data_IF_794419530892
#
_entry.id   IF_794419530892
#
_cell.length_a   1.000
_cell.length_b   1.000
_cell.length_c   1.000
_cell.angle_alpha   90.00
_cell.angle_beta   90.00
_cell.angle_gamma   90.00
#
_symmetry.space_group_name_H-M   'P 1'
#
loop_
_entity.id
_entity.type
_entity.pdbx_description
1 polymer ?
#
# COMPACT_ATOMS: atom_id res chain seq x y z
N UNK A 1 -1.24 -0.09 -14.18
CA UNK A 1 -2.50 -0.11 -13.02
C UNK A 1 -3.26 0.97 -12.68
N UNK A 2 -2.91 2.14 -12.42
CA UNK A 2 -3.80 3.14 -12.18
C UNK A 2 -4.16 3.60 -13.72
N UNK A 3 -3.50 3.99 -14.47
CA UNK A 3 -4.16 4.34 -15.73
C UNK A 3 -4.94 3.54 -16.36
N UNK A 4 -5.29 2.02 -15.95
CA UNK A 4 -6.34 1.70 -16.38
C UNK A 4 -7.62 1.91 -15.69
N UNK A 5 -7.44 1.92 -13.98
CA UNK A 5 -8.78 2.18 -13.85
C UNK A 5 -8.94 3.56 -14.04
N UNK A 6 -8.68 4.57 -14.40
CA UNK A 6 -9.21 5.91 -14.99
C UNK A 6 -9.57 5.06 -16.27
N UNK A 7 -9.61 4.40 -16.56
CA UNK A 7 -10.48 4.19 -18.00
C UNK A 7 -12.42 3.22 -17.92
N UNK A 8 -12.25 4.14 -16.35
CA UNK A 8 -14.20 3.91 -15.96
C UNK A 8 -14.44 2.56 -16.37
N UNK A 9 -13.77 1.38 -15.63
CA UNK A 9 -13.66 -0.61 -15.62
C UNK A 9 -14.58 -0.08 -14.36
N UNK A 10 -14.20 0.27 -13.18
CA UNK A 10 -15.28 0.50 -11.93
C UNK A 10 -16.09 2.03 -12.04
N UNK A 11 -17.18 1.71 -10.91
CA UNK A 11 -17.55 3.18 -10.50
C UNK A 11 -16.15 4.42 -9.93
N UNK A 12 -16.71 5.39 -10.01
CA UNK A 12 -15.77 6.49 -9.44
C UNK A 12 -15.60 6.26 -8.35
N UNK A 13 -16.68 5.90 -7.49
CA UNK A 13 -16.02 5.43 -6.09
C UNK A 13 -15.24 4.19 -5.27
N UNK A 14 -15.29 2.67 -6.59
CA UNK A 14 -14.24 1.95 -6.18
C UNK A 14 -13.35 2.23 -7.18
N UNK A 15 -13.22 2.93 -8.59
CA UNK A 15 -12.01 3.49 -8.53
C UNK A 15 -10.90 4.36 -8.03
N UNK A 16 -11.48 5.17 -7.04
CA UNK A 16 -10.70 6.27 -6.11
C UNK A 16 -10.48 5.21 -4.54
N UNK A 17 -10.94 4.32 -4.07
CA UNK A 17 -10.53 3.74 -3.25
C UNK A 17 -10.03 2.28 -3.73
N UNK A 18 -10.00 1.95 -4.77
CA UNK A 18 -8.73 0.76 -4.99
C UNK A 18 -7.42 1.66 -5.50
N UNK A 19 -7.59 2.76 -5.94
CA UNK A 19 -6.22 3.47 -6.69
C UNK A 19 -5.30 3.73 -5.05
N UNK A 20 -6.54 4.48 -4.18
CA UNK A 20 -5.60 4.83 -2.89
C UNK A 20 -5.64 3.94 -1.98
N UNK A 21 -6.16 2.40 -1.69
CA UNK A 21 -5.63 1.58 -1.26
C UNK A 21 -4.23 0.39 -1.82
N UNK A 22 -4.08 0.71 -3.07
CA UNK A 22 -3.25 0.16 -3.97
C UNK A 22 -1.43 1.83 -3.74
N UNK A 23 -2.07 2.68 -3.50
CA UNK A 23 -0.75 3.37 -3.61
C UNK A 23 -0.49 3.43 -2.18
N UNK A 24 -1.37 3.18 -1.22
CA UNK A 24 -1.07 3.28 0.34
C UNK A 24 -0.36 2.20 0.85
N UNK A 25 -0.56 1.05 0.60
CA UNK A 25 -0.01 -0.59 0.38
C UNK A 25 1.15 -0.56 -0.59
N UNK A 26 1.23 0.29 -1.31
CA UNK A 26 2.80 -0.04 -1.92
C UNK A 26 3.71 1.24 -1.39
N UNK A 27 3.31 2.71 -0.97
CA UNK A 27 4.17 3.42 -0.63
C UNK A 27 4.46 3.22 0.72
N UNK A 28 3.42 2.35 1.99
CA UNK A 28 3.39 2.14 2.72
C UNK A 28 4.11 1.23 3.45
N UNK A 29 4.59 0.24 2.33
CA UNK A 29 5.12 -1.40 2.59
C UNK A 29 4.30 -2.12 3.44
N UNK A 30 3.00 -2.28 2.88
CA UNK A 30 1.64 -2.36 3.46
C UNK A 30 1.11 -3.85 3.27
N UNK A 31 1.22 -4.91 4.15
CA UNK A 31 0.21 -6.27 3.89
C UNK A 31 -1.13 -5.84 3.55
N UNK A 32 -1.36 -7.23 2.90
CA UNK A 32 -2.49 -6.20 2.07
C UNK A 32 -4.09 -6.70 3.74
N UNK A 33 -3.71 -7.92 4.56
CA UNK A 33 -4.78 -7.51 6.05
C UNK A 33 -3.89 -6.48 6.87
N UNK A 34 -2.92 -5.60 6.66
CA UNK A 34 -3.36 -4.20 7.30
C UNK A 34 -4.47 -2.94 6.61
N UNK A 35 -4.64 -2.86 5.50
CA UNK A 35 -5.28 -2.22 4.91
C UNK A 35 -6.94 -3.05 4.76
N UNK A 36 -7.06 -4.32 4.89
CA UNK A 36 -8.67 -4.78 4.76
C UNK A 36 -8.52 -5.92 5.75
N UNK A 37 -9.83 -6.31 5.84
CA UNK A 37 -10.63 -7.09 6.69
C UNK A 37 -10.88 -8.41 6.38
N UNK A 38 -10.44 -9.54 6.75
CA UNK A 38 -11.05 -11.07 6.85
C UNK A 38 -12.01 -11.51 7.54
N UNK A 39 -12.61 -10.97 8.80
CA UNK A 39 -13.27 -10.65 9.94
C UNK A 39 -14.19 -9.98 9.65
N UNK A 40 -14.88 -9.56 10.82
CA UNK A 40 -15.66 -8.61 11.23
C UNK A 40 -14.64 -7.43 11.32
N UNK A 41 -14.87 -6.29 11.10
CA UNK A 41 -14.37 -4.57 11.31
C UNK A 41 -14.06 -4.70 13.28
N UNK A 42 -13.30 -4.36 13.45
CA UNK A 42 -12.70 -3.75 15.23
C UNK A 42 -12.01 -2.84 14.94
N UNK A 43 -12.32 -1.67 15.40
CA UNK A 43 -11.74 -0.48 15.42
C UNK A 43 -9.88 -0.53 16.57
N UNK A 44 -9.85 -1.39 16.88
CA UNK A 44 -9.10 -1.74 18.05
C UNK A 44 -7.91 -1.96 17.12
N UNK A 45 -7.97 -2.68 16.06
CA UNK A 45 -6.80 -3.55 15.13
C UNK A 45 -7.03 -3.19 14.08
N UNK A 46 -7.95 -2.54 13.20
CA UNK A 46 -8.22 -2.21 11.60
C UNK A 46 -8.40 -0.85 12.06
N UNK A 47 -7.73 -0.08 10.55
CA UNK A 47 -7.45 1.25 10.37
C UNK A 47 -9.05 1.98 10.03
N UNK A 48 -8.67 2.59 10.70
CA UNK A 48 -9.89 3.97 11.01
C UNK A 48 -9.66 5.62 10.38
N UNK A 49 -10.38 6.34 10.48
CA UNK A 49 -10.51 7.53 9.65
C UNK A 49 -9.40 8.37 10.70
N UNK A 50 -9.32 8.06 12.61
CA UNK A 50 -8.55 8.76 13.22
C UNK A 50 -6.91 8.18 12.84
N UNK A 51 -7.06 7.08 12.36
CA UNK A 51 -5.34 6.65 12.46
C UNK A 51 -4.63 7.27 10.86
N UNK A 52 -5.38 8.48 10.41
CA UNK A 52 -4.59 9.04 9.44
C UNK A 52 -4.91 10.78 9.71
N UNK A 53 -3.27 11.35 9.78
CA UNK A 53 -3.18 12.76 9.85
C UNK A 53 -2.33 12.63 8.85
N UNK A 54 -2.67 14.20 8.11
CA UNK A 54 -2.53 15.39 7.19
C UNK A 54 -1.20 16.00 7.73
N UNK A 55 0.43 16.29 6.59
CA UNK A 55 0.82 17.60 7.11
C UNK A 55 0.71 18.22 5.66
N UNK A 56 1.52 19.02 5.64
CA UNK A 56 1.83 19.97 4.89
C UNK A 56 2.28 19.19 3.50
N UNK A 57 3.28 17.92 3.54
CA UNK A 57 4.26 16.95 2.93
C UNK A 57 4.43 15.87 2.84
N UNK A 58 3.56 15.43 3.53
CA UNK A 58 3.38 14.06 4.20
C UNK A 58 2.11 13.20 4.87
N UNK A 59 1.58 12.81 4.81
CA UNK A 59 0.41 11.80 5.79
C UNK A 59 1.24 11.05 6.72
N UNK A 60 0.53 11.19 7.64
CA UNK A 60 0.70 10.02 8.56
C UNK A 60 0.05 8.93 8.96
N UNK A 61 0.11 7.39 8.59
CA UNK A 61 -0.92 6.66 8.78
C UNK A 61 -0.25 5.78 10.36
N UNK A 62 -1.43 5.89 11.17
CA UNK A 62 -0.88 4.86 12.35
C UNK A 62 -1.30 3.54 12.22
N UNK A 63 -0.37 2.49 12.43
CA UNK A 63 -1.06 1.06 12.28
C UNK A 63 -0.77 0.48 13.63
N UNK A 64 -2.28 0.58 14.25
CA UNK A 64 -2.44 0.10 15.48
C UNK A 64 -1.95 -1.09 16.10
N UNK A 65 -1.53 -2.32 14.70
CA UNK A 65 -1.28 -3.67 15.16
C UNK A 65 -1.04 -4.15 14.43
N UNK A 66 0.73 -4.85 14.38
CA UNK A 66 1.04 -5.34 13.41
C UNK A 66 1.64 -7.04 13.90
N UNK A 67 2.08 -7.74 12.80
CA UNK A 67 2.57 -9.20 12.45
C UNK A 67 3.31 -9.46 13.66
N UNK A 68 4.46 -7.97 13.76
CA UNK A 68 5.19 -8.72 14.43
C UNK A 68 5.83 -7.94 15.46
N UNK A 69 4.02 -6.81 16.00
CA UNK A 69 4.18 -5.63 17.15
C UNK A 69 3.55 -6.98 18.48
N UNK A 70 4.19 -7.64 19.10
CA UNK A 70 3.75 -8.40 20.46
C UNK A 70 3.22 -7.45 21.34
N UNK A 71 3.55 -5.97 21.82
CA UNK A 71 3.26 -5.27 22.55
C UNK A 71 2.23 -4.46 22.05
N UNK A 72 1.51 -3.86 20.73
CA UNK A 72 0.49 -3.49 19.73
C UNK A 72 0.88 -1.95 20.27
N UNK A 73 2.29 -1.44 20.39
CA UNK A 73 2.75 -0.13 20.42
C UNK A 73 2.53 0.77 19.14
N UNK A 74 1.80 -0.42 18.16
CA UNK A 74 1.41 0.23 17.12
C UNK A 74 2.69 0.67 15.91
N UNK A 75 2.83 1.71 14.97
CA UNK A 75 3.68 2.02 14.15
C UNK A 75 3.33 3.15 13.25
N UNK A 76 4.04 4.38 13.36
CA UNK A 76 4.06 5.17 12.29
C UNK A 76 4.35 4.88 10.88
N UNK A 77 3.61 5.67 9.70
CA UNK A 77 3.72 5.22 8.80
C UNK A 77 3.70 6.02 7.76
N UNK A 78 4.63 7.07 7.34
CA UNK A 78 5.07 8.34 6.64
C UNK A 78 4.92 7.84 5.05
N UNK A 79 3.86 9.12 4.49
CA UNK A 79 3.64 8.91 3.45
C UNK A 79 3.76 10.24 2.80
N UNK A 80 5.08 10.29 2.22
CA UNK A 80 5.27 11.36 1.43
C UNK A 80 4.45 12.17 0.34
N UNK A 81 4.36 13.29 -0.15
CA UNK A 81 3.71 13.96 -1.16
C UNK A 81 4.89 13.69 -2.18
N UNK A 82 4.61 13.11 -3.86
CA UNK A 82 5.57 12.83 -4.45
C UNK A 82 5.64 13.67 -6.05
N UNK A 83 4.55 14.05 -6.08
CA UNK A 83 3.62 15.25 -6.99
C UNK A 83 3.49 14.44 -8.49
N UNK A 84 3.47 13.03 -7.87
CA UNK A 84 3.41 12.12 -9.40
C UNK A 84 1.33 11.73 -9.49
N UNK A 85 1.07 11.23 -10.59
CA UNK A 85 -0.12 10.27 -10.85
C UNK A 85 -0.14 9.32 -9.63
N UNK A 86 0.49 8.70 -8.92
CA UNK A 86 0.85 7.45 -8.45
C UNK A 86 0.83 8.54 -6.35
N UNK A 87 0.96 9.15 -6.15
CA UNK A 87 0.87 10.01 -4.69
C UNK A 87 0.05 10.04 -4.23
N UNK A 88 0.73 9.38 -2.97
CA UNK A 88 0.30 8.26 -1.92
C UNK A 88 -1.15 9.28 -0.98
N UNK A 89 -0.28 10.84 -0.39
CA UNK A 89 -1.37 11.90 -0.07
C UNK A 89 -2.89 12.42 -1.04
N UNK A 90 -2.08 12.97 -2.35
CA UNK A 90 -3.49 12.81 -3.11
C UNK A 90 -4.15 12.18 -3.48
N UNK A 91 -3.74 10.72 -3.70
CA UNK A 91 -4.74 9.42 -4.09
C UNK A 91 -5.82 9.11 -2.62
N UNK A 92 -5.16 9.64 -1.23
CA UNK A 92 -5.82 9.38 -0.15
C UNK A 92 -6.74 10.74 -0.13
N UNK A 93 -6.52 11.84 0.05
CA UNK A 93 -7.42 13.09 0.19
C UNK A 93 -8.53 12.56 -1.16
N UNK A 94 -8.35 12.40 -2.51
CA UNK A 94 -9.05 12.28 -3.61
C UNK A 94 -10.52 11.29 -2.99
N UNK A 95 -9.55 9.82 -1.93
CA UNK A 95 -10.75 9.05 -1.86
C UNK A 95 -11.63 9.57 -0.84
N UNK A 96 -11.27 10.13 0.16
CA UNK A 96 -12.25 10.84 1.17
C UNK A 96 -12.77 11.70 0.81
N UNK A 97 -12.64 12.42 -0.04
CA UNK A 97 -13.73 13.75 -0.16
C UNK A 97 -14.81 12.64 -1.29
N UNK A 98 -14.49 11.65 -2.28
CA UNK A 98 -15.47 10.79 -2.67
C UNK A 98 -16.12 10.37 -1.43
N UNK A 99 -15.59 9.13 -0.36
CA UNK A 99 -16.20 9.06 0.63
C UNK A 99 -16.80 9.50 1.44
N UNK A 100 -16.59 10.81 1.75
CA UNK A 100 -17.39 11.74 2.52
C UNK A 100 -18.54 12.27 1.62
N UNK A 101 -18.81 12.67 0.49
CA UNK A 101 -19.60 12.92 -0.35
C UNK A 101 -20.35 11.54 -0.77
N UNK A 102 -20.27 10.41 -0.56
CA UNK A 102 -21.25 9.69 -0.28
C UNK A 102 -21.77 8.98 0.74
N UNK A 103 -21.35 9.21 1.84
CA UNK A 103 -21.41 8.81 3.51
C UNK A 103 -21.52 9.66 4.22
N UNK A 104 -23.29 10.23 4.40
CA UNK A 104 -23.25 11.40 5.40
C UNK A 104 -22.85 11.38 6.35
N UNK A 105 -22.35 9.65 7.27
CA UNK A 105 -22.19 9.47 8.94
C UNK A 105 -21.08 8.97 8.89
N UNK A 106 -19.65 9.54 9.19
CA UNK A 106 -18.83 8.60 9.33
C UNK A 106 -17.89 9.08 11.18
N UNK A 107 -17.75 8.50 11.85
CA UNK A 107 -17.22 8.69 13.40
C UNK A 107 -16.08 8.37 12.72
N UNK A 108 -15.07 8.85 13.65
CA UNK A 108 -13.71 8.94 13.72
C UNK A 108 -12.91 7.23 13.58
N UNK A 109 -13.46 6.22 14.24
CA UNK A 109 -13.78 5.05 14.42
C UNK A 109 -14.16 3.97 13.45
N UNK A 110 -15.02 4.82 12.51
CA UNK A 110 -15.11 3.74 11.48
C UNK A 110 -14.08 3.47 10.18
N UNK A 111 -14.08 2.34 9.32
CA UNK A 111 -13.36 1.76 8.73
C UNK A 111 -12.70 2.82 7.74
N UNK A 112 -11.27 2.69 7.32
CA UNK A 112 -10.87 4.20 6.70
C UNK A 112 -11.14 3.37 5.34
N UNK A 113 -10.74 2.50 4.89
CA UNK A 113 -11.62 2.21 3.65
C UNK A 113 -12.67 1.47 3.80
N UNK A 114 -13.58 1.64 2.91
CA UNK A 114 -14.95 1.40 2.76
C UNK A 114 -15.66 0.90 1.12
N UNK A 115 -16.33 -0.21 1.33
CA UNK A 115 -16.70 -0.99 -0.08
C UNK A 115 -17.83 0.30 -0.11
N UNK A 116 -18.43 -0.27 -1.52
CA UNK A 116 -19.56 0.85 -1.82
C UNK A 116 -21.13 0.81 -0.99
N UNK A 117 -21.17 -0.32 -0.05
CA UNK A 117 -21.72 -0.61 0.63
C UNK A 117 -21.73 0.05 2.32
N UNK A 118 -20.81 0.61 2.18
CA UNK A 118 -20.52 0.92 3.03
C UNK A 118 -19.62 0.36 4.37
N UNK A 119 -19.31 -0.85 4.16
CA UNK A 119 -18.88 -2.16 4.77
C UNK A 119 -17.29 -1.95 4.83
N UNK A 120 -16.76 -2.28 5.78
CA UNK A 120 -15.39 -1.99 5.70
C UNK A 120 -14.57 -2.95 4.77
N UNK A 121 -13.50 -2.63 3.95
CA UNK A 121 -12.85 -3.05 2.85
C UNK A 121 -12.16 -4.59 3.20
N UNK A 122 -13.30 -5.54 2.24
CA UNK A 122 -12.68 -7.12 2.46
C UNK A 122 -11.07 -7.59 1.58
N UNK A 123 -10.29 -8.01 2.88
CA UNK A 123 -9.11 -8.92 1.38
C UNK A 123 -10.01 -9.17 0.29
N UNK A 124 -11.20 -9.95 0.41
CA UNK A 124 -11.34 -10.90 -0.89
C UNK A 124 -11.73 -10.05 -2.26
N UNK A 125 -12.32 -8.58 -1.86
CA UNK A 125 -12.77 -7.76 -2.46
C UNK A 125 -11.66 -6.77 -3.08
N UNK A 126 -11.04 -6.40 -2.39
CA UNK A 126 -9.46 -6.09 -2.68
C UNK A 126 -8.53 -6.82 -3.71
N UNK A 127 -8.60 -8.02 -3.74
CA UNK A 127 -7.55 -8.86 -4.14
C UNK A 127 -8.47 -9.17 -5.81
N UNK A 128 -9.82 -9.05 -5.45
CA UNK A 128 -9.94 -9.43 -6.86
C UNK A 128 -10.67 -8.29 -7.83
N UNK A 129 -10.43 -7.31 -7.55
CA UNK A 129 -10.66 -5.54 -8.02
C UNK A 129 -8.69 -5.48 -8.78
N UNK A 130 -8.38 -5.88 -8.24
CA UNK A 130 -6.31 -5.78 -8.15
C UNK A 130 -6.17 -6.96 -9.24
N UNK A 131 -6.59 -8.37 -9.20
CA UNK A 131 -6.74 -8.89 -10.35
C UNK A 131 -7.14 -8.96 -11.73
N UNK A 132 -8.50 -8.07 -11.67
CA UNK A 132 -9.18 -7.86 -12.86
C UNK A 132 -8.52 -6.96 -13.37
N UNK A 133 -8.08 -6.01 -12.74
CA UNK A 133 -6.97 -4.94 -13.50
C UNK A 133 -5.65 -5.49 -13.77
N UNK A 134 -5.22 -6.78 -13.55
CA UNK A 134 -3.88 -7.23 -14.03
C UNK A 134 -4.39 -7.98 -15.35
N UNK A 135 -5.35 -8.93 -15.02
CA UNK A 135 -5.62 -9.30 -16.56
C UNK A 135 -6.05 -8.32 -17.64
N UNK A 136 -6.71 -7.65 -17.36
CA UNK A 136 -6.93 -5.99 -18.76
C UNK A 136 -5.21 -5.63 -18.91
N UNK A 137 -4.33 -5.71 -18.20
CA UNK A 137 -2.94 -5.52 -18.74
C UNK A 137 -2.26 -6.41 -19.23
N UNK A 138 -2.67 -7.50 -19.29
CA UNK A 138 -2.44 -8.55 -19.82
C UNK A 138 -1.20 -9.75 -18.82
N UNK A 139 -1.36 -9.05 -17.42
CA UNK A 139 -0.18 -10.04 -16.99
C UNK A 139 -1.40 -10.90 -15.99
N UNK A 140 -0.72 -12.43 -15.69
CA UNK A 140 -1.33 -13.56 -14.95
C UNK A 140 -1.39 -13.28 -13.57
N UNK A 141 -2.44 -12.57 -12.91
CA UNK A 141 -3.11 -12.21 -12.08
C UNK A 141 -2.58 -13.41 -10.90
N UNK A 142 -2.16 -14.84 -10.87
CA UNK A 142 -1.78 -15.65 -10.06
C UNK A 142 -0.38 -15.63 -9.62
N UNK A 143 -0.17 -14.81 -10.11
CA UNK A 143 1.54 -14.05 -10.03
C UNK A 143 1.45 -13.15 -8.79
N UNK A 144 0.15 -12.94 -8.31
CA UNK A 144 0.13 -11.71 -7.81
C UNK A 144 -0.97 -11.93 -6.18
N UNK A 145 -0.50 -11.72 -5.13
CA UNK A 145 -0.86 -12.61 -3.80
C UNK A 145 -0.89 -11.11 -2.95
N UNK A 146 -1.78 -10.93 -1.70
CA UNK A 146 -1.60 -10.08 -0.66
C UNK A 146 -0.34 -9.75 -0.48
N UNK A 147 0.87 -10.06 -0.31
CA UNK A 147 2.03 -9.48 -0.07
C UNK A 147 2.71 -8.89 -1.32
N UNK A 148 2.49 -9.03 -2.96
CA UNK A 148 2.96 -8.55 -3.80
C UNK A 148 3.22 -7.04 -3.74
N UNK A 149 2.29 -6.01 -2.98
CA UNK A 149 2.71 -4.77 -2.77
C UNK A 149 4.04 -4.66 -1.94
N UNK A 150 3.87 -4.96 -0.67
CA UNK A 150 5.43 -5.02 0.16
C UNK A 150 6.36 -5.28 -0.51
N UNK A 151 6.33 -6.52 -1.12
CA UNK A 151 7.45 -7.34 -2.13
C UNK A 151 8.11 -6.52 -3.09
N UNK A 152 7.18 -6.00 -3.93
CA UNK A 152 7.34 -5.21 -4.93
C UNK A 152 7.84 -3.56 -4.77
N UNK A 153 7.26 -3.07 -3.72
CA UNK A 153 8.12 -1.82 -3.11
C UNK A 153 9.18 -2.18 -2.71
N UNK A 154 9.56 -3.01 -2.28
CA UNK A 154 11.31 -3.53 -1.45
C UNK A 154 12.22 -3.95 -2.88
N UNK A 155 11.68 -4.62 -3.61
CA UNK A 155 12.00 -4.61 -4.95
C UNK A 155 12.40 -3.24 -5.85
N UNK A 156 11.73 -2.58 -5.74
CA UNK A 156 11.66 -1.28 -6.87
C UNK A 156 12.34 -0.55 -6.22
N UNK A 157 13.04 -0.20 -4.91
CA UNK A 157 13.81 0.66 -4.37
C UNK A 157 15.24 -0.17 -3.81
N UNK A 158 15.65 -1.68 -4.20
CA UNK A 158 16.73 -2.25 -3.41
C UNK A 158 17.87 -2.16 -4.28
N UNK A 159 17.93 -1.16 -5.67
CA UNK A 159 18.95 -0.96 -6.05
C UNK A 159 19.37 0.54 -5.66
N UNK A 160 18.40 1.19 -4.97
CA UNK A 160 18.72 2.20 -5.28
C UNK A 160 18.89 3.10 -3.29
N UNK A 161 18.46 2.31 -2.42
CA UNK A 161 19.12 2.52 -1.28
C UNK A 161 19.88 1.92 -0.16
N UNK A 162 20.26 1.52 0.67
CA UNK A 162 20.67 0.84 1.66
C UNK A 162 19.69 -0.23 2.05
N UNK A 163 20.24 -1.12 2.41
CA UNK A 163 19.95 -2.52 2.72
C UNK A 163 19.04 -2.38 4.26
N UNK A 164 19.81 -1.44 5.08
CA UNK A 164 19.08 -1.57 6.22
C UNK A 164 18.00 -0.11 6.40
N UNK A 165 17.91 0.16 5.35
CA UNK A 165 16.55 1.36 4.88
C UNK A 165 15.43 0.65 4.38
N UNK A 166 15.77 -0.66 3.72
CA UNK A 166 14.28 -1.41 3.21
C UNK A 166 14.01 -2.34 4.65
N UNK A 167 14.74 -2.40 5.37
CA UNK A 167 14.30 -3.37 6.17
C UNK A 167 13.61 -2.52 7.39
N UNK A 168 13.51 -0.94 7.02
CA UNK A 168 12.70 -0.38 8.03
C UNK A 168 11.51 -0.01 7.65
N UNK A 169 11.79 0.37 6.25
CA UNK A 169 10.29 0.67 5.73
C UNK A 169 9.52 -0.50 4.87
N UNK A 170 10.08 -1.74 5.36
CA UNK A 170 9.51 -2.70 5.16
C UNK A 170 8.89 -3.24 6.84
N UNK A 171 9.51 -2.74 7.68
CA UNK A 171 9.32 -3.29 9.11
C UNK A 171 9.00 -4.53 9.19
N UNK A 172 10.63 -5.46 8.43
CA UNK A 172 11.20 -6.70 9.06
C UNK A 172 12.16 -6.76 9.80
N UNK A 173 11.82 -7.77 10.46
CA UNK A 173 12.83 -8.02 11.83
C UNK A 173 13.89 -8.90 11.21
N UNK A 174 13.85 -9.63 10.51
CA UNK A 174 15.04 -10.18 10.30
C UNK A 174 15.20 -9.88 8.72
N UNK A 175 16.59 -10.30 7.72
CA UNK A 175 16.65 -10.27 7.10
C UNK A 175 16.22 -11.14 5.78
N UNK A 176 14.70 -11.35 5.81
CA UNK A 176 13.85 -12.66 5.18
C UNK A 176 13.25 -11.31 3.77
N UNK A 177 13.71 -10.14 4.01
CA UNK A 177 13.93 -9.10 2.58
C UNK A 177 14.91 -9.94 1.81
N UNK A 178 15.83 -10.08 1.80
CA UNK A 178 16.60 -10.34 1.18
C UNK A 178 16.41 -11.58 0.01
N UNK A 179 15.68 -12.12 -0.17
CA UNK A 179 14.95 -13.10 -0.43
C UNK A 179 13.33 -13.11 -1.69
N UNK A 180 13.11 -11.58 -1.92
CA UNK A 180 13.02 -11.43 -2.52
C UNK A 180 13.81 -9.89 -3.40
N UNK A 181 14.60 -9.21 -2.88
CA UNK A 181 15.74 -8.22 -3.98
C UNK A 181 16.25 -9.31 -4.66
N UNK A 182 15.66 -9.22 -6.08
CA UNK A 182 16.06 -9.80 -6.83
C UNK A 182 17.49 -9.15 -7.97
N UNK A 183 18.61 -9.15 -7.69
CA UNK A 183 19.61 -8.26 -8.18
C UNK A 183 20.05 -7.79 -10.08
N UNK A 184 19.70 -7.18 -10.59
CA UNK A 184 18.99 -6.62 -11.66
C UNK A 184 20.84 -7.34 -12.12
N UNK A 185 21.02 -7.88 -13.70
CA UNK A 185 22.11 -8.50 -14.25
C UNK A 185 23.21 -7.18 -14.36
N UNK A 186 22.16 -5.94 -14.67
CA UNK A 186 22.81 -4.52 -14.52
C UNK A 186 23.68 -3.88 -13.55
N UNK A 187 23.06 -4.11 -12.35
CA UNK A 187 23.71 -4.18 -11.03
C UNK A 187 25.24 -5.00 -10.32
N UNK A 188 25.17 -5.93 -10.96
CA UNK A 188 26.49 -7.16 -10.71
C UNK A 188 27.36 -6.49 -11.81
N UNK A 189 27.26 -6.30 -13.48
CA UNK A 189 28.08 -5.84 -14.49
C UNK A 189 28.45 -4.53 -13.66
N UNK A 190 28.00 -3.38 -13.42
CA UNK A 190 28.46 -2.12 -12.76
C UNK A 190 29.72 -2.68 -11.22
N UNK A 191 29.12 -3.62 -10.41
CA UNK A 191 29.68 -3.76 -9.38
C UNK A 191 31.59 -4.72 -10.02
N UNK A 192 31.17 -5.24 -10.82
CA UNK A 192 32.14 -5.79 -11.71
C UNK A 192 32.96 -4.68 -12.07
N UNK A 193 32.95 -3.81 -12.87
CA UNK A 193 33.16 -2.71 -13.55
C UNK A 193 33.85 -1.53 -12.82
N UNK A 194 33.79 -1.50 -11.22
CA UNK A 194 34.45 -0.76 -10.11
C UNK A 194 35.54 -1.55 -9.41
N UNK A 195 35.31 -2.57 -9.68
CA UNK A 195 36.73 -3.24 -9.44
C UNK A 195 38.05 -3.28 -9.92
N UNK A 196 37.49 -2.68 -11.13
CA UNK A 196 38.71 -2.24 -12.33
C UNK A 196 38.73 -0.44 -12.53
N UNK A 197 38.25 -0.02 -11.43
CA UNK A 197 38.55 1.39 -11.33
C UNK A 197 39.37 1.98 -10.45
N UNK A 198 40.42 2.54 -10.47
CA UNK A 198 41.10 2.89 -9.39
C UNK A 198 40.91 4.42 -8.71
#
# INVERSE_FOLDING_TARGET
>A
MITVLHKGIFSPFVTALIEAACVVAYFGFLRCGELTVNTDFDASCNLCIEDITFEEDYAILHLKTSKTDPFRSGVNIYLFKNNTSVCPVKSLIRYLDVRRSRFSIACNSSPLFVMENGEALTRTFFINHVRSILEIIGLNPSNYNGHSFRIGAATSVASKIEDHLIKILGRWSSECYTRYIHTPKSTIKQAQLALISD
#
